data_IF_729798102174
#
_entry.id   IF_729798102174
#
_cell.length_a   1.000
_cell.length_b   1.000
_cell.length_c   1.000
_cell.angle_alpha   90.00
_cell.angle_beta   90.00
_cell.angle_gamma   90.00
#
_symmetry.space_group_name_H-M   'P 1'
#
loop_
_entity.id
_entity.type
_entity.pdbx_description
1 polymer ?
#
# COMPACT_ATOMS: atom_id res chain seq x y z
N UNK A 1 6.69 22.72 7.75
CA UNK A 1 6.11 22.16 6.78
C UNK A 1 5.28 22.59 5.63
N UNK A 2 5.78 22.04 3.99
CA UNK A 2 5.01 22.44 2.84
C UNK A 2 4.24 21.43 2.54
N UNK A 3 3.11 21.40 2.59
CA UNK A 3 2.28 20.68 1.79
C UNK A 3 2.38 20.55 0.15
N UNK A 4 2.70 19.99 -0.90
CA UNK A 4 2.71 20.10 -2.17
C UNK A 4 1.48 19.31 -2.62
N UNK A 5 0.61 19.45 -3.75
CA UNK A 5 0.43 18.72 -4.30
C UNK A 5 0.93 17.29 -4.84
N UNK A 6 0.21 16.31 -5.31
CA UNK A 6 0.71 15.12 -4.94
C UNK A 6 1.57 14.96 -6.67
N UNK A 7 1.03 15.70 -7.35
CA UNK A 7 1.36 15.60 -9.01
C UNK A 7 2.62 16.87 -9.07
N UNK A 8 2.79 17.75 -8.22
CA UNK A 8 3.63 18.88 -7.81
C UNK A 8 5.04 18.24 -7.37
N UNK A 9 4.51 17.63 -6.13
CA UNK A 9 5.69 16.70 -5.07
C UNK A 9 6.61 15.64 -6.26
N UNK A 10 5.54 14.58 -7.15
CA UNK A 10 6.36 14.22 -7.40
C UNK A 10 7.20 14.32 -8.86
N UNK A 11 7.19 15.47 -9.09
CA UNK A 11 7.96 16.03 -10.21
C UNK A 11 8.94 17.27 -9.96
N UNK A 12 8.78 17.38 -8.60
CA UNK A 12 9.97 18.45 -7.49
C UNK A 12 11.24 17.54 -7.88
N UNK A 13 12.47 18.35 -8.38
CA UNK A 13 13.32 17.71 -7.91
C UNK A 13 14.53 18.37 -7.14
N UNK A 14 14.14 19.81 -6.99
CA UNK A 14 14.38 20.49 -5.93
C UNK A 14 13.36 21.55 -5.05
N UNK A 15 14.07 22.11 -3.91
CA UNK A 15 13.32 22.96 -3.42
C UNK A 15 14.60 24.04 -3.22
N UNK A 16 13.88 25.40 -3.39
CA UNK A 16 14.96 26.67 -3.48
C UNK A 16 13.95 27.57 -2.40
N UNK A 17 14.88 28.61 -1.59
CA UNK A 17 14.38 29.49 -1.32
C UNK A 17 14.29 30.27 -1.91
N UNK A 18 13.24 31.43 -2.33
CA UNK A 18 13.08 32.71 -3.21
C UNK A 18 13.73 33.44 -2.70
N UNK A 19 14.66 34.29 -3.77
CA UNK A 19 15.60 35.47 -3.05
C UNK A 19 17.28 35.19 -2.76
N UNK A 20 17.19 33.89 -1.89
CA UNK A 20 18.53 33.73 -1.92
C UNK A 20 19.23 32.95 -3.37
N UNK A 21 20.93 32.99 -3.57
CA UNK A 21 21.50 32.57 -4.31
C UNK A 21 23.06 31.85 -3.92
N UNK A 22 22.57 31.08 -3.19
CA UNK A 22 23.34 30.03 -2.78
C UNK A 22 23.23 28.60 -2.58
N UNK A 23 24.15 27.57 -2.31
CA UNK A 23 23.81 26.29 -2.72
C UNK A 23 23.16 25.82 -1.29
N UNK A 24 23.24 26.61 -0.07
CA UNK A 24 22.54 26.35 0.90
C UNK A 24 20.90 26.53 0.71
N UNK A 25 20.49 27.31 0.45
CA UNK A 25 19.24 27.80 -0.25
C UNK A 25 18.70 26.77 -1.30
N UNK A 26 19.19 25.92 -1.61
CA UNK A 26 18.49 24.61 -2.52
C UNK A 26 18.96 22.79 -1.41
N UNK A 27 17.66 22.41 -1.43
CA UNK A 27 17.87 21.49 -1.45
C UNK A 27 17.42 20.59 -2.38
N UNK A 28 18.10 19.85 -3.05
CA UNK A 28 17.75 18.39 -3.90
C UNK A 28 16.83 17.72 -3.14
N UNK A 29 15.72 17.18 -3.91
CA UNK A 29 15.03 16.11 -3.24
C UNK A 29 15.62 14.63 -4.14
N UNK A 30 15.16 13.77 -3.04
CA UNK A 30 15.89 12.56 -4.21
C UNK A 30 15.19 12.79 -5.49
N UNK A 31 15.61 12.02 -6.27
CA UNK A 31 15.32 12.14 -7.79
C UNK A 31 14.24 10.98 -8.26
N UNK A 32 13.75 11.07 -8.13
CA UNK A 32 11.95 10.47 -7.80
C UNK A 32 11.88 10.14 -6.03
N UNK A 33 11.15 11.04 -5.61
CA UNK A 33 9.68 10.58 -5.24
C UNK A 33 9.18 9.62 -6.16
N UNK A 34 9.73 8.94 -7.08
CA UNK A 34 9.30 7.90 -8.30
C UNK A 34 8.06 7.66 -7.45
N UNK A 35 7.32 7.60 -8.56
CA UNK A 35 5.63 7.04 -8.02
C UNK A 35 6.49 5.36 -7.90
N UNK A 36 6.00 4.87 -6.46
CA UNK A 36 6.37 3.44 -6.09
C UNK A 36 5.66 2.23 -7.18
N UNK A 37 6.39 1.44 -7.96
CA UNK A 37 5.75 0.17 -8.78
C UNK A 37 5.38 -0.47 -8.15
N UNK A 38 3.81 -0.54 -8.38
CA UNK A 38 2.60 -1.32 -7.49
C UNK A 38 2.60 -2.52 -8.34
N UNK A 39 2.11 -3.47 -8.39
CA UNK A 39 1.75 -4.82 -8.60
C UNK A 39 0.62 -5.04 -8.09
N UNK A 40 -0.75 -4.90 -9.67
CA UNK A 40 -1.64 -5.60 -9.49
C UNK A 40 -1.94 -6.98 -9.61
N UNK A 41 -2.01 -7.50 -8.64
CA UNK A 41 -2.13 -9.53 -9.15
C UNK A 41 -3.32 -9.96 -10.09
N UNK A 42 -3.48 -10.43 -11.29
CA UNK A 42 -4.33 -11.01 -11.43
C UNK A 42 -5.03 -12.61 -11.06
N UNK A 43 -6.27 -11.90 -10.12
CA UNK A 43 -6.94 -13.12 -9.10
C UNK A 43 -7.59 -14.72 -9.78
N UNK A 44 -7.31 -14.24 -11.31
CA UNK A 44 -8.13 -15.28 -12.44
C UNK A 44 -9.46 -15.31 -12.72
N UNK A 45 -10.12 -13.93 -12.66
CA UNK A 45 -11.51 -13.75 -12.57
C UNK A 45 -11.83 -13.49 -13.93
N UNK A 46 -12.25 -14.17 -14.93
CA UNK A 46 -12.29 -14.01 -16.15
C UNK A 46 -13.91 -12.85 -16.19
N UNK A 47 -13.21 -11.63 -16.46
CA UNK A 47 -14.48 -10.42 -16.51
C UNK A 47 -13.71 -9.46 -16.35
N UNK A 48 -13.49 -8.48 -17.53
CA UNK A 48 -13.44 -6.82 -17.66
C UNK A 48 -14.53 -6.31 -16.94
N UNK A 49 -15.06 -6.06 -15.65
CA UNK A 49 -15.93 -5.55 -15.18
C UNK A 49 -15.77 -4.17 -15.07
N UNK A 50 -16.44 -3.36 -15.76
CA UNK A 50 -16.10 -2.16 -15.18
C UNK A 50 -16.07 -1.60 -13.67
N UNK A 51 -17.25 -2.34 -12.73
CA UNK A 51 -16.80 -2.45 -11.35
C UNK A 51 -16.08 -3.75 -10.95
N UNK A 52 -15.28 -4.38 -11.88
CA UNK A 52 -13.87 -4.77 -10.77
C UNK A 52 -13.38 -4.33 -9.64
N UNK A 53 -12.90 -4.95 -8.93
CA UNK A 53 -11.36 -4.64 -7.93
C UNK A 53 -10.72 -3.61 -8.18
N UNK A 54 -10.00 -4.41 -9.30
CA UNK A 54 -9.07 -3.66 -10.01
C UNK A 54 -9.39 -1.97 -10.35
N UNK A 55 -10.57 -1.76 -11.05
CA UNK A 55 -10.63 -0.74 -11.57
C UNK A 55 -10.98 -0.14 -10.29
N UNK A 56 -11.46 0.13 -9.02
CA UNK A 56 -11.17 0.81 -8.04
C UNK A 56 -9.87 1.41 -7.44
N UNK A 57 -9.18 0.01 -7.24
CA UNK A 57 -7.67 0.24 -6.92
C UNK A 57 -6.79 1.06 -7.65
N UNK A 58 -6.73 0.98 -9.35
CA UNK A 58 -6.34 1.42 -10.14
C UNK A 58 -6.66 2.80 -10.35
N UNK A 59 -8.13 3.39 -10.24
CA UNK A 59 -8.09 4.74 -10.32
C UNK A 59 -8.02 5.67 -9.17
N UNK A 60 -7.68 4.33 -7.70
CA UNK A 60 -7.32 5.52 -6.47
C UNK A 60 -6.06 5.80 -6.91
N UNK A 61 -5.06 4.45 -7.41
CA UNK A 61 -3.17 4.74 -6.81
C UNK A 61 -2.85 5.30 -8.52
N UNK A 62 -3.48 5.46 -9.30
CA UNK A 62 -3.20 5.74 -10.92
C UNK A 62 -2.28 7.19 -10.76
N UNK A 63 -2.88 8.04 -9.88
CA UNK A 63 -1.80 9.87 -9.81
C UNK A 63 -0.74 9.73 -9.01
N UNK A 64 -0.80 8.62 -7.70
CA UNK A 64 0.06 8.08 -6.98
C UNK A 64 1.62 7.23 -6.94
N UNK A 65 1.19 6.22 -8.09
CA UNK A 65 1.81 4.91 -8.18
C UNK A 65 2.15 4.62 -9.64
N UNK A 66 3.17 3.71 -9.96
CA UNK A 66 3.15 3.48 -11.57
C UNK A 66 2.60 1.85 -10.99
N UNK A 67 1.70 1.54 -12.29
CA UNK A 67 0.36 0.43 -11.94
C UNK A 67 1.17 -0.83 -13.00
N UNK A 68 1.36 -2.05 -12.53
CA UNK A 68 1.22 -2.52 -13.68
C UNK A 68 0.69 -3.89 -13.34
N UNK A 69 0.20 -5.01 -14.11
CA UNK A 69 -1.46 -6.09 -13.35
C UNK A 69 -0.36 -7.18 -14.20
N UNK A 70 0.07 -8.43 -13.34
CA UNK A 70 0.29 -9.57 -14.26
C UNK A 70 0.07 -10.50 -12.89
N UNK A 71 0.78 -11.49 -13.13
CA UNK A 71 1.06 -12.56 -12.11
C UNK A 71 2.29 -12.63 -11.04
N UNK A 72 2.13 -13.08 -10.15
CA UNK A 72 3.01 -12.81 -9.01
C UNK A 72 4.97 -12.86 -8.92
N UNK A 73 4.96 -14.12 -9.76
CA UNK A 73 6.30 -14.10 -10.07
C UNK A 73 6.97 -12.96 -11.44
N UNK A 74 6.32 -12.53 -12.20
CA UNK A 74 6.51 -11.40 -13.22
C UNK A 74 6.60 -10.19 -12.68
N UNK A 75 5.83 -9.88 -11.61
CA UNK A 75 5.96 -8.87 -10.69
C UNK A 75 6.52 -8.28 -9.81
N UNK A 76 6.98 -9.62 -9.29
CA UNK A 76 8.39 -9.82 -8.34
C UNK A 76 9.64 -9.61 -9.24
N UNK A 77 9.85 -10.28 -10.65
CA UNK A 77 10.90 -10.12 -11.40
C UNK A 77 10.92 -8.70 -11.42
N UNK A 78 9.90 -7.84 -11.95
CA UNK A 78 9.72 -6.63 -12.48
C UNK A 78 10.19 -5.31 -11.36
N UNK A 79 10.54 -6.17 -9.89
CA UNK A 79 11.24 -4.78 -9.05
C UNK A 79 9.98 -4.61 -8.43
N UNK A 80 8.57 -4.94 -8.46
CA UNK A 80 7.57 -4.13 -7.69
C UNK A 80 7.44 -3.95 -5.93
N UNK A 81 7.91 -2.75 -5.78
CA UNK A 81 8.17 -2.27 -4.26
C UNK A 81 6.48 -2.87 -3.18
N UNK A 82 5.15 -2.90 -3.85
CA UNK A 82 4.13 -2.96 -3.41
C UNK A 82 3.26 -4.50 -4.49
N UNK A 83 2.84 -5.62 -4.15
CA UNK A 83 1.68 -6.12 -4.34
C UNK A 83 0.58 -6.04 -3.84
N UNK A 84 -0.36 -5.89 -4.38
CA UNK A 84 -2.16 -6.06 -4.06
C UNK A 84 -2.68 -7.05 -4.92
N UNK A 85 -3.35 -7.86 -3.87
CA UNK A 85 -4.15 -9.03 -4.31
C UNK A 85 -5.54 -8.90 -3.87
N UNK A 86 -6.30 -7.96 -5.33
CA UNK A 86 -7.85 -8.19 -4.37
C UNK A 86 -8.10 -9.67 -4.71
N UNK A 87 -9.55 -9.83 -3.42
CA UNK A 87 -9.83 -11.04 -3.73
C UNK A 87 -9.53 -12.54 -3.69
N UNK A 88 -8.21 -12.76 -3.55
CA UNK A 88 -7.93 -14.17 -3.60
C UNK A 88 -8.00 -14.83 -2.69
N UNK A 89 -8.48 -16.00 -3.10
CA UNK A 89 -8.36 -17.11 -2.40
C UNK A 89 -7.38 -18.10 -1.91
N UNK A 90 -7.29 -19.49 -2.24
CA UNK A 90 -6.31 -19.85 -1.66
C UNK A 90 -5.02 -19.80 -3.18
N UNK A 91 -3.90 -19.37 -2.55
CA UNK A 91 -2.41 -19.08 -3.61
C UNK A 91 -1.85 -19.82 -3.55
N UNK A 92 -1.16 -20.11 -4.96
CA UNK A 92 -0.33 -21.45 -4.48
C UNK A 92 0.64 -21.74 -4.38
N UNK A 93 1.25 -23.10 -3.54
CA UNK A 93 2.19 -23.12 -2.66
C UNK A 93 3.69 -22.41 -3.45
N UNK A 94 3.74 -22.00 -4.81
CA UNK A 94 4.82 -21.85 -5.40
C UNK A 94 4.84 -20.47 -5.02
N UNK A 95 3.84 -19.63 -5.79
CA UNK A 95 3.63 -18.71 -5.34
C UNK A 95 3.13 -17.69 -3.62
N UNK A 96 2.98 -18.44 -2.69
CA UNK A 96 2.82 -18.46 -1.66
C UNK A 96 4.66 -18.71 -1.01
N UNK A 97 5.50 -19.19 -1.44
CA UNK A 97 6.98 -19.45 -1.29
C UNK A 97 8.06 -18.01 -1.84
N UNK A 98 7.10 -17.79 -3.01
CA UNK A 98 8.04 -16.63 -3.23
C UNK A 98 7.79 -15.03 -2.96
N UNK A 99 5.96 -15.19 -2.37
CA UNK A 99 5.75 -13.68 -1.88
C UNK A 99 6.32 -14.05 -0.64
N UNK A 100 6.21 -14.47 0.25
CA UNK A 100 7.31 -15.01 1.58
C UNK A 100 8.47 -14.26 1.58
N UNK A 101 9.20 -15.19 0.67
CA UNK A 101 11.01 -14.98 0.18
C UNK A 101 11.26 -12.95 -0.17
N UNK A 102 9.97 -12.34 -0.88
CA UNK A 102 9.93 -11.32 -1.25
C UNK A 102 9.28 -10.18 -0.07
N UNK A 103 8.62 -10.50 0.58
CA UNK A 103 7.98 -9.88 1.85
C UNK A 103 9.04 -9.97 2.74
N UNK A 104 10.02 -10.88 2.77
CA UNK A 104 11.12 -10.94 3.81
C UNK A 104 12.14 -9.92 3.80
N UNK A 105 12.27 -10.14 2.13
CA UNK A 105 13.25 -9.06 1.33
C UNK A 105 13.09 -6.80 1.54
N UNK A 106 11.23 -7.15 2.42
CA UNK A 106 10.80 -5.84 2.04
C UNK A 106 9.82 -5.43 1.62
N UNK A 107 9.15 -6.22 0.76
CA UNK A 107 7.95 -6.41 0.03
C UNK A 107 6.67 -6.15 1.05
N UNK A 108 5.80 -4.73 0.40
CA UNK A 108 4.53 -4.87 0.48
C UNK A 108 3.26 -5.38 0.13
N UNK A 109 2.86 -6.59 0.74
CA UNK A 109 1.74 -7.13 0.12
C UNK A 109 0.71 -6.46 0.86
N UNK A 110 -0.47 -5.90 0.03
CA UNK A 110 -2.02 -5.61 0.35
C UNK A 110 -2.82 -6.93 -0.29
N UNK A 111 -3.76 -7.20 0.79
CA UNK A 111 -4.95 -7.95 0.48
C UNK A 111 -6.63 -7.20 0.75
N UNK A 112 -7.02 -7.71 -0.10
CA UNK A 112 -8.53 -7.69 0.21
C UNK A 112 -9.27 -8.81 0.69
N UNK A 113 -9.73 -8.85 1.25
CA UNK A 113 -11.06 -9.78 1.73
C UNK A 113 -12.11 -9.71 0.80
N UNK A 114 -12.50 -10.89 0.01
CA UNK A 114 -13.44 -10.87 -0.86
C UNK A 114 -14.08 -12.31 -0.38
N UNK A 115 -15.27 -12.49 -1.23
CA UNK A 115 -16.35 -14.02 -1.52
C UNK A 115 -14.79 -15.47 -1.06
N UNK A 116 -14.03 -15.35 -2.17
CA UNK A 116 -12.86 -16.25 -2.29
C UNK A 116 -12.23 -16.66 -1.38
N UNK A 117 -11.66 -15.45 -0.54
CA UNK A 117 -10.98 -15.29 0.76
C UNK A 117 -11.76 -15.94 1.66
N UNK A 118 -12.91 -14.87 1.79
CA UNK A 118 -14.00 -15.64 3.12
C UNK A 118 -14.01 -17.38 3.02
N UNK A 119 -14.42 -18.05 2.11
CA UNK A 119 -14.72 -19.53 1.63
C UNK A 119 -13.15 -20.12 1.83
N UNK A 120 -12.17 -19.42 1.54
CA UNK A 120 -10.78 -20.48 2.01
C UNK A 120 -10.46 -21.01 3.72
N UNK A 121 -9.71 -21.67 3.95
CA UNK A 121 -9.20 -21.90 5.02
C UNK A 121 -7.86 -20.75 5.33
N UNK A 122 -7.52 -19.98 4.74
CA UNK A 122 -6.79 -18.42 4.98
C UNK A 122 -5.47 -18.95 4.10
N UNK A 123 -4.30 -18.59 4.78
CA UNK A 123 -3.07 -18.48 4.42
C UNK A 123 -2.13 -17.98 5.13
N UNK A 124 -0.72 -18.66 5.68
CA UNK A 124 0.45 -17.72 5.85
C UNK A 124 0.50 -16.43 5.48
N UNK A 125 0.19 -16.16 4.53
CA UNK A 125 0.02 -14.54 3.96
C UNK A 125 -0.56 -13.80 4.93
N UNK A 126 -1.30 -13.66 5.87
CA UNK A 126 -2.38 -12.83 6.26
C UNK A 126 -2.18 -12.03 7.46
N UNK A 127 -1.94 -11.32 7.96
CA UNK A 127 -1.60 -10.36 9.19
C UNK A 127 -1.79 -11.27 10.23
N UNK A 128 -3.52 -11.82 10.25
CA UNK A 128 -4.22 -12.47 11.17
C UNK A 128 -4.89 -13.53 10.80
N UNK A 129 -5.21 -14.60 11.65
CA UNK A 129 -6.60 -15.92 11.57
C UNK A 129 -7.56 -15.25 10.82
N UNK A 130 -8.61 -16.07 10.35
CA UNK A 130 -9.66 -15.32 10.26
C UNK A 130 -10.58 -16.83 10.42
N UNK A 131 -11.58 -15.96 11.22
CA UNK A 131 -12.62 -16.99 12.30
C UNK A 131 -13.34 -17.74 11.13
N UNK A 132 -12.96 -19.15 11.24
CA UNK A 132 -14.01 -19.91 10.59
C UNK A 132 -14.93 -19.93 11.61
N UNK A 133 -15.86 -20.14 10.46
CA UNK A 133 -17.72 -20.15 10.85
C UNK A 133 -18.37 -18.84 10.38
N UNK A 134 -17.58 -18.20 9.53
CA UNK A 134 -18.48 -17.07 8.22
C UNK A 134 -18.77 -18.04 7.51
N UNK A 135 -18.62 -19.27 7.32
CA UNK A 135 -18.91 -19.82 6.28
C UNK A 135 -20.57 -19.96 5.57
N UNK A 136 -21.38 -19.86 6.89
CA UNK A 136 -22.74 -20.31 6.80
C UNK A 136 -23.37 -19.27 5.75
N UNK A 137 -22.84 -18.17 6.12
CA UNK A 137 -23.27 -16.70 4.98
C UNK A 137 -22.57 -16.50 3.96
N UNK A 138 -21.61 -17.49 3.33
CA UNK A 138 -20.64 -17.39 1.87
C UNK A 138 -19.49 -16.82 2.37
N UNK A 139 -19.17 -16.87 3.73
CA UNK A 139 -17.40 -16.49 4.56
C UNK A 139 -17.61 -15.75 4.83
N UNK A 140 -18.70 -14.21 4.37
CA UNK A 140 -18.40 -13.09 5.25
C UNK A 140 -19.79 -12.87 6.30
N UNK A 141 -19.36 -11.87 7.10
CA UNK A 141 -20.47 -11.55 8.34
C UNK A 141 -21.17 -10.29 7.19
N UNK A 142 -22.37 -10.89 7.16
CA UNK A 142 -23.49 -9.67 6.74
C UNK A 142 -23.67 -8.90 8.00
N UNK A 143 -23.63 -7.87 7.73
CA UNK A 143 -24.13 -6.70 9.08
C UNK A 143 -25.54 -6.28 8.76
N UNK A 144 -26.66 -6.51 9.57
CA UNK A 144 -28.05 -6.14 9.87
C UNK A 144 -28.19 -4.86 9.55
N UNK A 145 -27.13 -3.84 10.39
CA UNK A 145 -27.10 -2.42 10.30
C UNK A 145 -25.52 -2.26 10.07
N UNK A 146 -25.37 -1.58 8.52
CA UNK A 146 -24.05 -1.22 8.19
C UNK A 146 -23.46 -0.16 9.43
N UNK A 147 -22.00 -0.64 9.30
CA UNK A 147 -21.06 0.33 10.21
C UNK A 147 -20.49 0.97 9.56
N UNK A 148 -20.63 2.08 10.64
CA UNK A 148 -19.48 3.23 10.09
C UNK A 148 -18.24 2.99 10.32
N UNK A 149 -17.03 3.47 9.89
CA UNK A 149 -15.59 3.80 10.02
C UNK A 149 -15.48 4.32 11.97
N UNK A 150 -14.84 3.52 12.45
CA UNK A 150 -14.28 4.00 13.90
C UNK A 150 -13.16 5.63 13.79
N UNK A 151 -12.91 5.76 14.82
CA UNK A 151 -11.52 6.41 14.66
C UNK A 151 -10.25 5.73 14.78
N UNK A 152 -8.96 6.81 14.03
CA UNK A 152 -8.09 5.49 13.40
C UNK A 152 -7.14 5.77 14.78
N UNK A 153 -6.43 4.31 14.90
CA UNK A 153 -5.85 4.22 15.92
C UNK A 153 -4.43 5.12 15.64
N UNK A 154 -4.08 5.60 17.36
CA UNK A 154 -3.29 7.25 17.14
C UNK A 154 -1.31 6.30 16.23
N UNK A 155 -1.64 4.85 16.71
CA UNK A 155 -0.06 4.17 15.94
C UNK A 155 -0.24 3.95 14.81
N UNK A 156 -1.13 3.90 14.36
CA UNK A 156 -1.96 3.79 13.11
C UNK A 156 -1.13 4.73 11.82
N UNK A 157 -0.80 4.44 10.31
CA UNK A 157 -0.67 5.37 9.51
C UNK A 157 -1.92 6.28 9.03
N UNK A 158 -3.23 5.96 9.23
CA UNK A 158 -3.67 6.81 9.10
C UNK A 158 -4.12 7.72 10.56
N UNK A 159 -3.30 7.86 11.21
CA UNK A 159 -3.27 8.50 12.81
C UNK A 159 -3.36 10.20 12.25
N UNK A 160 -4.27 10.81 12.79
CA UNK A 160 -5.05 12.16 12.36
C UNK A 160 -6.04 12.34 11.04
N UNK A 161 -6.40 11.17 10.30
CA UNK A 161 -7.48 11.42 9.54
C UNK A 161 -8.85 11.53 10.30
N UNK A 162 -9.75 11.88 9.48
CA UNK A 162 -10.98 12.30 10.14
C UNK A 162 -11.60 11.18 9.64
N UNK A 163 -12.41 9.96 10.47
CA UNK A 163 -13.31 9.07 9.68
C UNK A 163 -14.12 9.93 8.69
N UNK A 164 -14.74 9.39 7.70
CA UNK A 164 -15.65 9.83 7.03
C UNK A 164 -16.77 9.18 7.03
N UNK A 165 -17.79 10.31 7.64
CA UNK A 165 -19.23 9.85 8.08
C UNK A 165 -20.43 9.13 7.01
N UNK A 166 -19.75 8.90 5.68
CA UNK A 166 -20.53 8.54 4.57
C UNK A 166 -20.06 7.35 4.16
N UNK A 167 -18.87 6.72 4.79
CA UNK A 167 -18.57 5.27 4.90
C UNK A 167 -19.31 3.83 5.24
N UNK A 168 -19.88 3.07 5.04
CA UNK A 168 -20.33 2.57 5.53
C UNK A 168 -20.02 0.90 5.21
N UNK A 169 -20.14 -0.16 5.91
CA UNK A 169 -19.57 -1.06 5.75
C UNK A 169 -20.19 -2.22 5.91
N UNK A 170 -21.24 -2.74 5.15
CA UNK A 170 -22.03 -4.00 4.98
C UNK A 170 -21.58 -5.44 5.61
N UNK A 171 -20.80 -5.76 4.80
CA UNK A 171 -19.78 -7.32 5.15
C UNK A 171 -18.53 -7.04 5.13
N UNK A 172 -17.69 -7.80 6.29
CA UNK A 172 -16.62 -8.12 5.94
C UNK A 172 -16.19 -9.62 6.53
N UNK A 173 -14.76 -10.23 6.56
CA UNK A 173 -14.32 -10.90 6.94
C UNK A 173 -13.62 -10.98 8.42
N UNK A 174 -14.21 -11.73 9.44
CA UNK A 174 -13.88 -11.59 10.80
C UNK A 174 -12.83 -12.00 11.30
N UNK A 175 -11.52 -11.48 11.55
CA UNK A 175 -10.32 -11.97 12.55
C UNK A 175 -10.75 -12.92 13.60
N UNK A 176 -9.79 -13.58 13.99
CA UNK A 176 -10.00 -14.59 15.20
C UNK A 176 -9.13 -13.84 16.20
N UNK A 177 -10.24 -13.33 17.68
CA UNK A 177 -9.29 -12.46 17.97
C UNK A 177 -8.28 -12.51 18.69
N UNK A 178 -7.48 -14.35 19.30
CA UNK A 178 -6.59 -14.64 19.59
C UNK A 178 -5.38 -13.74 18.84
N UNK A 179 -5.73 -13.78 17.07
CA UNK A 179 -4.88 -13.72 16.17
C UNK A 179 -4.21 -12.22 15.87
N UNK A 180 -5.16 -11.07 16.77
CA UNK A 180 -5.40 -9.63 17.06
C UNK A 180 -4.22 -9.43 17.52
N UNK A 181 -4.06 -10.29 18.14
CA UNK A 181 -2.54 -9.76 19.84
C UNK A 181 -1.76 -9.57 18.80
N UNK A 182 -1.01 -10.17 18.12
CA UNK A 182 0.56 -10.39 17.19
C UNK A 182 -0.06 -8.83 15.65
N UNK A 183 -0.81 -8.70 15.78
CA UNK A 183 -1.51 -7.74 14.73
C UNK A 183 -1.34 -6.55 14.85
N UNK A 184 -1.39 -5.45 14.42
CA UNK A 184 -1.39 -3.83 14.40
C UNK A 184 -2.60 -4.06 13.73
N UNK A 185 -3.63 -2.93 14.49
CA UNK A 185 -4.76 -2.85 14.19
C UNK A 185 -4.41 -1.33 13.56
N UNK A 186 -5.08 -1.03 11.93
CA UNK A 186 -4.51 0.35 11.53
C UNK A 186 -5.74 1.08 11.56
N UNK A 187 -7.24 -0.15 11.30
CA UNK A 187 -8.48 1.13 11.09
C UNK A 187 -9.26 -0.01 12.13
N UNK A 188 -10.69 0.97 12.76
CA UNK A 188 -11.43 -0.21 13.16
C UNK A 188 -12.97 0.59 12.81
N UNK A 189 -13.95 -0.50 13.12
CA UNK A 189 -15.37 -0.09 12.89
C UNK A 189 -15.89 0.50 14.36
N UNK A 190 -16.71 1.12 13.91
CA UNK A 190 -17.32 2.33 15.39
C UNK A 190 -17.73 0.47 16.29
N UNK A 191 -17.98 -0.47 16.19
CA UNK A 191 -18.01 -1.36 17.25
C UNK A 191 -16.94 -2.08 17.95
N UNK A 192 -15.63 -1.58 17.15
CA UNK A 192 -13.99 -1.78 17.48
C UNK A 192 -13.78 -3.19 16.85
N UNK A 193 -14.62 -3.84 15.54
CA UNK A 193 -13.98 -4.59 14.85
C UNK A 193 -13.42 -4.05 14.05
N UNK A 194 -12.00 -5.10 13.72
CA UNK A 194 -11.02 -4.46 12.69
C UNK A 194 -11.52 -4.52 11.32
N UNK A 195 -11.27 -3.15 10.38
CA UNK A 195 -11.40 -3.21 9.27
C UNK A 195 -9.79 -3.74 8.43
N UNK A 196 -8.50 -2.89 9.26
CA UNK A 196 -7.41 -3.07 8.87
C UNK A 196 -6.89 -3.52 9.71
N UNK A 197 -5.99 -4.78 9.33
CA UNK A 197 -4.97 -5.38 10.11
C UNK A 197 -3.60 -5.39 9.44
N UNK A 198 -2.27 -5.37 10.04
CA UNK A 198 -1.01 -5.17 9.57
C UNK A 198 -0.30 -5.96 10.20
N UNK A 199 0.56 -6.48 9.59
CA UNK A 199 1.49 -7.69 10.94
C UNK A 199 3.28 -7.29 9.50
N UNK A 200 4.48 -7.21 10.46
CA UNK A 200 5.46 -7.26 9.98
C UNK A 200 6.15 -8.44 9.70
N UNK A 201 6.76 -8.60 8.25
CA UNK A 201 7.24 -10.26 8.22
C UNK A 201 8.74 -10.05 7.48
N UNK A 202 9.38 -10.46 8.51
CA UNK A 202 11.05 -9.67 7.99
C UNK A 202 11.22 -8.23 7.73
N UNK A 203 11.82 -7.85 6.93
CA UNK A 203 12.23 -6.22 6.68
C UNK A 203 10.70 -5.79 5.97
N UNK A 204 9.90 -6.68 5.36
CA UNK A 204 8.26 -6.20 5.10
C UNK A 204 7.23 -6.77 5.67
N UNK A 205 5.87 -6.14 4.85
CA UNK A 205 4.96 -6.04 5.31
C UNK A 205 3.85 -6.71 4.90
N UNK A 206 2.66 -7.11 5.43
CA UNK A 206 1.43 -8.14 4.86
C UNK A 206 0.38 -6.44 5.69
N UNK A 207 -0.45 -6.45 5.01
CA UNK A 207 -1.93 -5.61 5.17
C UNK A 207 -3.08 -6.26 5.10
N UNK A 208 -3.77 -6.49 5.52
CA UNK A 208 -4.95 -7.29 5.29
C UNK A 208 -6.41 -5.98 5.50
N UNK A 209 -6.73 -5.87 4.22
CA UNK A 209 -8.25 -4.76 4.24
C UNK A 209 -9.98 -6.03 4.43
N UNK A 210 -10.40 -6.05 5.35
CA UNK A 210 -10.88 -7.15 6.01
C UNK A 210 -12.64 -6.85 5.31
N UNK A 211 -12.45 -6.15 4.30
CA UNK A 211 -13.68 -5.63 3.06
C UNK A 211 -12.77 -5.62 1.64
N UNK A 212 -13.85 -6.21 0.68
CA UNK A 212 -13.04 -5.93 -0.57
C UNK A 212 -12.94 -5.13 -1.32
N UNK A 213 -12.07 -4.42 -2.07
CA UNK A 213 -11.98 -3.16 -3.49
C UNK A 213 -13.11 -2.77 -4.27
N UNK A 214 -14.53 -3.41 -4.27
CA UNK A 214 -15.47 -3.13 -4.40
C UNK A 214 -16.51 -2.52 -3.57
N UNK A 215 -17.55 -2.02 -4.36
CA UNK A 215 -19.21 -1.14 -3.36
C UNK A 215 -20.17 -1.82 -2.78
N UNK A 216 -19.54 -3.38 -3.47
CA UNK A 216 -20.73 -4.36 -2.84
C UNK A 216 -20.50 -4.77 -1.34
N UNK A 217 -19.58 -4.55 -0.61
CA UNK A 217 -19.41 -4.73 0.36
C UNK A 217 -19.55 -3.40 1.54
N UNK A 218 -18.71 -2.20 1.03
CA UNK A 218 -18.70 -1.47 1.52
C UNK A 218 -18.86 0.08 0.62
N UNK A 219 -19.12 1.05 1.18
CA UNK A 219 -18.90 2.62 0.22
C UNK A 219 -17.37 2.89 0.01
N UNK A 220 -16.38 2.75 1.06
CA UNK A 220 -15.00 2.91 1.13
C UNK A 220 -14.40 3.09 -0.49
N UNK A 221 -14.59 2.11 -1.15
CA UNK A 221 -13.85 2.27 -2.13
C UNK A 221 -14.51 3.14 -3.68
N UNK A 222 -15.82 4.16 -3.12
CA UNK A 222 -16.58 5.09 -3.30
C UNK A 222 -15.76 6.56 -3.14
N UNK A 223 -15.22 6.55 -1.44
CA UNK A 223 -14.95 7.70 -0.91
C UNK A 223 -13.17 7.88 -1.60
N UNK A 224 -13.23 9.28 -0.96
CA UNK A 224 -11.79 9.76 -0.63
C UNK A 224 -10.65 9.05 0.31
N UNK A 225 -11.14 8.45 1.56
CA UNK A 225 -10.71 8.06 2.22
C UNK A 225 -10.19 7.34 1.38
N UNK A 226 -10.34 5.88 0.48
CA UNK A 226 -9.83 5.21 0.09
C UNK A 226 -8.59 5.49 -0.16
N UNK A 227 -8.54 6.44 -0.92
CA UNK A 227 -7.20 6.51 -2.04
C UNK A 227 -6.40 7.52 -1.18
N UNK A 228 -6.42 7.77 0.24
CA UNK A 228 -5.57 8.12 1.58
C UNK A 228 -5.13 7.21 2.08
N UNK A 229 -5.77 6.32 2.31
CA UNK A 229 -5.48 4.90 3.24
C UNK A 229 -4.65 3.96 2.22
N UNK A 230 -5.14 3.80 0.91
CA UNK A 230 -4.08 3.48 -0.01
C UNK A 230 -2.74 3.96 -0.17
N UNK A 231 -2.80 5.12 -0.33
CA UNK A 231 -1.40 6.35 -0.14
C UNK A 231 -0.91 6.16 0.96
N UNK A 232 -1.22 6.38 2.37
CA UNK A 232 -0.44 6.40 3.52
C UNK A 232 -0.09 5.17 3.64
N UNK A 233 -0.86 3.62 3.40
CA UNK A 233 -0.22 2.59 3.48
C UNK A 233 1.46 2.17 2.60
N UNK A 234 0.86 2.57 1.43
CA UNK A 234 2.22 2.82 0.48
C UNK A 234 3.37 3.56 1.06
N UNK A 235 3.12 4.89 1.59
CA UNK A 235 4.29 5.27 2.27
C UNK A 235 5.12 5.13 3.79
N UNK A 236 4.30 4.33 3.95
CA UNK A 236 4.41 3.32 5.39
C UNK A 236 5.11 2.78 4.83
N UNK A 237 4.92 1.90 3.98
CA UNK A 237 5.96 0.64 3.66
C UNK A 237 7.57 1.40 3.18
N UNK A 238 7.25 2.26 2.52
CA UNK A 238 8.72 2.72 1.72
C UNK A 238 9.31 3.71 3.13
N UNK A 239 8.62 3.41 4.23
CA UNK A 239 9.90 4.15 5.02
C UNK A 239 10.22 3.03 6.36
N UNK A 240 9.52 2.31 6.47
CA UNK A 240 9.53 0.80 7.48
C UNK A 240 10.74 -0.24 7.00
N UNK A 241 10.49 -0.70 5.98
CA UNK A 241 11.53 -0.87 4.60
C UNK A 241 13.14 -0.54 4.77
N UNK A 242 13.32 0.59 5.33
CA UNK A 242 14.44 1.20 5.21
C UNK A 242 14.89 1.87 3.45
N UNK A 243 13.69 2.16 2.78
CA UNK A 243 14.03 2.06 1.44
C UNK A 243 14.56 4.17 1.47
N UNK A 244 14.92 4.22 2.12
CA UNK A 244 15.15 5.59 2.58
C UNK A 244 16.75 5.34 2.29
N UNK A 245 17.15 4.26 3.15
CA UNK A 245 18.48 4.30 2.89
C UNK A 245 18.90 2.46 2.05
N UNK A 246 19.17 2.74 1.04
CA UNK A 246 19.39 2.11 -0.01
C UNK A 246 20.79 1.58 0.48
N UNK A 247 21.09 0.36 0.87
CA UNK A 247 22.59 -0.29 1.23
C UNK A 247 22.66 -0.16 -0.59
N UNK A 248 23.45 1.02 -0.45
CA UNK A 248 24.30 1.12 -2.52
C UNK A 248 25.46 -0.16 -1.94
N UNK A 249 24.91 -1.44 -2.67
CA UNK A 249 25.64 -2.17 -2.53
C UNK A 249 26.44 -2.57 -4.33
N UNK A 250 27.16 -1.97 -4.08
CA UNK A 250 28.19 -2.25 -5.38
C UNK A 250 28.43 -1.22 -6.60
N UNK A 251 29.53 -0.24 -6.64
CA UNK A 251 30.13 0.39 -8.04
C UNK A 251 29.97 1.91 -7.43
N UNK A 252 30.82 2.77 -8.25
CA UNK A 252 31.16 4.21 -8.21
C UNK A 252 30.03 4.78 -8.25
N UNK A 253 29.04 5.69 -7.85
CA UNK A 253 27.93 6.46 -8.00
C UNK A 253 28.65 7.42 -9.14
N UNK A 254 27.66 7.37 -10.07
CA UNK A 254 27.88 8.25 -11.21
C UNK A 254 27.01 9.66 -10.96
N UNK A 255 27.16 10.68 -10.28
CA UNK A 255 26.79 11.78 -10.60
C UNK A 255 26.25 12.43 -11.76
N UNK A 256 24.96 12.16 -11.87
CA UNK A 256 23.73 12.62 -13.16
C UNK A 256 24.17 14.47 -13.00
N UNK A 257 23.66 14.81 -11.74
CA UNK A 257 23.88 16.48 -11.46
C UNK A 257 24.47 16.79 -10.40
N UNK A 258 24.88 17.87 -11.08
CA UNK A 258 26.00 19.25 -9.78
C UNK A 258 25.01 20.60 -9.80
N UNK A 259 25.37 20.95 -8.11
CA UNK A 259 24.58 21.84 -7.86
C UNK A 259 26.23 22.98 -8.01
N UNK A 260 26.06 24.04 -8.52
CA UNK A 260 27.00 25.06 -8.21
C UNK A 260 27.09 25.92 -6.75
N UNK A 261 28.16 26.45 -6.23
CA UNK A 261 27.98 27.65 -5.26
C UNK A 261 26.73 28.09 -5.14
N UNK A 262 26.16 28.84 -6.06
CA UNK A 262 25.26 29.51 -6.67
C UNK A 262 23.76 28.99 -6.52
N UNK A 263 23.71 27.44 -6.45
CA UNK A 263 22.51 26.60 -6.55
C UNK A 263 22.02 26.69 -7.65
N UNK A 264 22.67 27.00 -8.82
CA UNK A 264 22.36 26.32 -10.51
C UNK A 264 22.97 24.77 -10.40
N UNK A 265 21.53 24.26 -10.85
CA UNK A 265 21.77 22.76 -11.11
C UNK A 265 22.23 22.63 -12.91
N UNK A 266 23.36 22.19 -12.78
CA UNK A 266 24.30 21.84 -14.00
C UNK A 266 24.11 19.98 -14.09
N UNK A 267 24.31 19.16 -15.96
CA UNK A 267 24.17 18.39 -16.08
C UNK A 267 25.92 17.77 -15.42
N UNK A 268 26.06 16.18 -14.77
CA UNK A 268 27.26 16.42 -14.15
C UNK A 268 28.27 16.41 -15.10
N UNK A 269 29.50 16.42 -15.53
CA UNK A 269 30.40 15.88 -16.30
C UNK A 269 31.00 14.53 -16.14
N UNK A 270 30.94 13.89 -17.57
CA UNK A 270 31.20 12.30 -17.37
C UNK A 270 31.75 11.71 -16.97
N UNK A 271 33.08 12.80 -15.97
CA UNK A 271 34.34 12.19 -15.76
C UNK A 271 34.47 12.52 -14.11
N UNK A 272 32.85 13.15 -13.57
CA UNK A 272 32.76 13.34 -12.34
C UNK A 272 32.78 12.31 -11.19
N UNK A 273 33.76 12.02 -10.69
CA UNK A 273 33.98 11.06 -9.15
C UNK A 273 33.27 11.19 -8.26
N UNK A 274 32.37 10.19 -7.89
CA UNK A 274 31.77 10.10 -6.36
C UNK A 274 32.23 10.61 -5.53
#
# INVERSE_FOLDING_TARGET
RIALPPEIAARAARVRIVGEQSAGAVRLLPAGASRPFVGLVDSGGAGQSLLSEHFYIERALQPYASLQRGGIGALIDARAQALILPDAGQISPSDSSALEAWIARGGLLVRFAGPRLANSDGDALLPVRLRPGARSLGGALAWERPLALGEFPGDSPFAGMAAPPDVNIRRQVLADPISLLEARLWAVLSDGSPLITARARGRGLIVLFHVNAAPDWSDLPLSGAFVEVLRRTLAFAARDSGAGEREITGGPFVAQRLIDGFGALSPAPPDSAP
#
